data_IF_417913036589
#
_entry.id   IF_417913036589
#
_cell.length_a   1.000
_cell.length_b   1.000
_cell.length_c   1.000
_cell.angle_alpha   90.00
_cell.angle_beta   90.00
_cell.angle_gamma   90.00
#
_symmetry.space_group_name_H-M   'P 1'
#
loop_
_entity.id
_entity.type
_entity.pdbx_description
1 polymer ?
#
# COMPACT_ATOMS: atom_id res chain seq x y z
N UNK A 1 30.65 13.87 -7.55
CA UNK A 1 29.27 13.77 -7.75
C UNK A 1 28.45 14.49 -6.37
N UNK A 2 28.19 15.40 -6.85
CA UNK A 2 27.25 16.11 -5.82
C UNK A 2 25.66 15.48 -5.55
N UNK A 3 25.53 14.58 -4.50
CA UNK A 3 24.13 14.45 -4.19
C UNK A 3 23.07 14.86 -4.79
N UNK A 4 21.81 14.37 -5.29
CA UNK A 4 20.85 14.62 -5.45
C UNK A 4 20.21 15.28 -3.90
N UNK A 5 19.83 16.59 -3.89
CA UNK A 5 18.88 16.95 -2.46
C UNK A 5 18.26 16.33 -1.85
N UNK A 6 17.10 15.71 -3.18
CA UNK A 6 16.31 14.80 -3.45
C UNK A 6 16.52 13.47 -2.49
N UNK A 7 17.57 12.51 -2.99
CA UNK A 7 18.38 11.30 -2.50
C UNK A 7 18.29 11.00 -1.10
N UNK A 8 18.30 12.19 0.02
CA UNK A 8 17.91 11.78 1.74
C UNK A 8 16.62 12.71 2.03
N UNK A 9 15.86 12.84 0.39
CA UNK A 9 14.02 12.69 1.53
C UNK A 9 13.63 11.55 2.20
N UNK A 10 12.89 11.92 3.49
CA UNK A 10 12.51 10.62 4.16
C UNK A 10 11.30 9.91 3.32
N UNK A 11 11.13 8.94 3.38
CA UNK A 11 10.23 8.07 2.45
C UNK A 11 8.76 7.41 3.33
N UNK A 12 8.00 8.21 2.28
CA UNK A 12 6.71 8.29 2.62
C UNK A 12 5.92 6.58 2.33
N UNK A 13 5.32 6.10 3.62
CA UNK A 13 4.81 4.63 3.43
C UNK A 13 2.90 4.64 3.61
N UNK A 14 2.14 4.44 2.78
CA UNK A 14 1.04 4.13 3.62
C UNK A 14 0.55 2.98 3.83
N UNK A 15 -0.01 2.69 4.88
CA UNK A 15 -0.27 1.37 5.21
C UNK A 15 -1.58 1.33 4.98
N UNK A 16 -1.91 0.28 4.27
CA UNK A 16 -3.57 -0.24 3.74
C UNK A 16 -3.98 -1.46 4.33
N UNK A 17 -3.54 -2.06 5.80
CA UNK A 17 -3.61 -3.11 6.60
C UNK A 17 -5.38 -3.22 6.97
N UNK A 18 -5.66 -3.73 6.63
CA UNK A 18 -7.16 -3.91 6.75
C UNK A 18 -8.48 -4.20 6.03
N UNK A 19 -8.07 -4.26 4.53
CA UNK A 19 -8.41 -4.64 3.36
C UNK A 19 -10.14 -5.51 3.72
N UNK A 20 -10.08 -6.31 4.77
CA UNK A 20 -11.35 -6.45 5.18
C UNK A 20 -12.70 -5.66 5.70
N UNK A 21 -12.29 -4.49 6.11
CA UNK A 21 -12.92 -3.47 6.39
C UNK A 21 -13.47 -2.20 5.31
N UNK A 22 -11.91 -2.12 4.79
CA UNK A 22 -12.02 -1.09 3.67
C UNK A 22 -12.20 -1.52 2.15
N UNK A 23 -12.97 -0.59 1.41
CA UNK A 23 -13.24 -0.94 0.43
C UNK A 23 -11.65 -0.51 -0.61
N UNK A 24 -11.65 -1.84 -1.92
CA UNK A 24 -10.57 -1.87 -3.05
C UNK A 24 -10.20 -0.58 -3.64
N UNK A 25 -10.88 0.02 -3.34
CA UNK A 25 -10.33 1.72 -4.40
C UNK A 25 -9.85 2.55 -2.79
N UNK A 26 -9.97 2.43 -2.06
CA UNK A 26 -9.20 3.32 -0.79
C UNK A 26 -8.02 2.95 -1.50
N UNK A 27 -7.58 1.52 -1.37
CA UNK A 27 -6.07 1.01 -1.51
C UNK A 27 -5.57 2.33 -2.83
N UNK A 28 -6.99 1.76 -4.20
CA UNK A 28 -6.42 2.53 -5.30
C UNK A 28 -6.30 4.07 -4.96
N UNK A 29 -7.17 4.82 -4.47
CA UNK A 29 -6.71 6.08 -4.02
C UNK A 29 -5.07 6.12 -3.47
N UNK A 30 -4.63 5.56 -2.55
CA UNK A 30 -3.69 5.73 -2.20
C UNK A 30 -2.23 5.65 -3.29
N UNK A 31 -2.26 4.96 -4.03
CA UNK A 31 -1.64 4.76 -5.45
C UNK A 31 -1.67 6.09 -6.48
N UNK A 32 -2.74 6.38 -6.66
CA UNK A 32 -2.67 7.69 -7.70
C UNK A 32 -3.17 8.83 -7.34
N UNK A 33 -3.45 8.99 -6.21
CA UNK A 33 -3.77 10.58 -5.61
C UNK A 33 -3.01 10.64 -4.21
N UNK A 34 -2.35 9.91 -3.33
CA UNK A 34 -1.11 9.91 -2.44
C UNK A 34 -0.09 10.37 -2.80
N UNK A 35 0.71 11.16 -2.42
CA UNK A 35 2.00 11.33 -2.15
C UNK A 35 2.89 10.42 -1.22
N UNK A 36 2.93 9.06 -2.21
CA UNK A 36 3.67 8.03 -1.18
C UNK A 36 4.60 7.36 -2.26
N UNK A 37 5.92 7.19 -1.50
CA UNK A 37 6.55 6.54 -2.01
C UNK A 37 6.02 4.90 -2.16
N UNK A 38 5.43 4.30 -1.17
CA UNK A 38 5.39 2.72 -0.82
C UNK A 38 4.27 2.46 -0.87
N UNK A 39 3.03 1.81 -0.89
CA UNK A 39 2.08 0.93 -0.45
C UNK A 39 2.37 -0.16 0.51
N UNK A 40 1.78 -0.87 2.09
CA UNK A 40 1.84 -1.58 1.99
C UNK A 40 0.55 -2.10 3.15
N UNK A 41 0.25 -3.54 3.43
CA UNK A 41 -1.09 -4.22 3.96
C UNK A 41 -0.98 -5.46 3.56
N UNK A 42 -2.20 -5.98 4.57
CA UNK A 42 -2.70 -7.19 3.86
C UNK A 42 -3.54 -7.67 3.18
N UNK A 43 -3.34 -7.28 2.20
CA UNK A 43 -4.34 -7.68 1.13
C UNK A 43 -4.45 -9.12 0.15
N UNK A 44 -4.13 -9.93 1.13
CA UNK A 44 -4.19 -11.29 0.73
C UNK A 44 -4.72 -12.40 1.45
N UNK A 45 -4.92 -11.69 2.54
CA UNK A 45 -5.34 -13.11 3.69
C UNK A 45 -7.20 -13.60 3.69
N UNK A 46 -7.88 -12.62 3.07
CA UNK A 46 -9.54 -12.85 2.68
C UNK A 46 -9.51 -13.91 1.75
N UNK A 47 -9.00 -13.96 0.54
CA UNK A 47 -9.72 -14.14 -0.83
C UNK A 47 -9.48 -15.65 -1.48
N UNK A 48 -8.02 -15.87 -1.11
CA UNK A 48 -7.06 -16.62 -1.27
C UNK A 48 -7.29 -17.71 -0.27
N UNK A 49 -7.37 -17.18 0.93
CA UNK A 49 -7.76 -18.37 1.92
C UNK A 49 -8.85 -18.77 2.10
N UNK A 50 -9.93 -18.30 1.45
CA UNK A 50 -11.11 -18.71 1.93
C UNK A 50 -11.41 -19.89 0.17
N UNK A 51 -10.52 -19.67 -0.61
CA UNK A 51 -10.62 -20.79 -2.27
C UNK A 51 -9.89 -21.93 -2.10
N UNK A 52 -9.33 -22.44 -0.76
CA UNK A 52 -8.59 -23.38 -0.23
C UNK A 52 -9.19 -23.86 1.36
N UNK A 53 -10.46 -23.46 1.60
CA UNK A 53 -11.15 -24.08 2.76
C UNK A 53 -12.69 -24.63 2.56
N UNK A 54 -12.67 -25.25 1.07
CA UNK A 54 -13.75 -25.48 0.38
C UNK A 54 -13.69 -27.25 -0.60
#
# INVERSE_FOLDING_TARGET
MLRDPEENRPVKVANCSGYHGDPAYEMYRQATLGDVDFITGDYLAGTLLNSFQR
#
